data_IF_395611370559
#
_entry.id   IF_395611370559
#
_cell.length_a   1.000
_cell.length_b   1.000
_cell.length_c   1.000
_cell.angle_alpha   90.00
_cell.angle_beta   90.00
_cell.angle_gamma   90.00
#
_symmetry.space_group_name_H-M   'P 1'
#
loop_
_entity.id
_entity.type
_entity.pdbx_description
1 polymer ?
#
# COMPACT_ATOMS: atom_id res chain seq x y z
N UNK A 1 15.02 -1.75 -15.11
CA UNK A 1 15.49 -0.42 -14.28
C UNK A 1 16.95 0.02 -15.02
N UNK A 2 16.69 1.17 -15.55
CA UNK A 2 17.95 1.93 -15.85
C UNK A 2 18.01 2.88 -14.50
N UNK A 3 19.39 2.79 -13.51
CA UNK A 3 20.33 4.09 -12.90
C UNK A 3 20.85 5.01 -14.12
N UNK A 4 20.28 6.04 -13.63
CA UNK A 4 20.87 6.99 -14.65
C UNK A 4 23.04 7.20 -13.99
N UNK A 5 23.04 6.61 -13.20
CA UNK A 5 24.33 6.48 -12.45
C UNK A 5 25.42 5.45 -12.74
N UNK A 6 24.55 4.11 -13.16
CA UNK A 6 25.30 2.98 -13.33
C UNK A 6 24.70 2.27 -15.08
N UNK A 7 25.81 2.47 -15.48
CA UNK A 7 25.31 2.05 -17.18
C UNK A 7 25.03 0.40 -17.66
N UNK A 8 24.54 -0.38 -16.13
CA UNK A 8 24.60 -1.68 -15.97
C UNK A 8 23.05 -2.35 -16.16
N UNK A 9 22.36 -2.66 -16.63
CA UNK A 9 21.31 -3.37 -16.48
C UNK A 9 21.51 -3.98 -15.09
N UNK A 10 20.42 -3.74 -14.19
CA UNK A 10 19.97 -4.31 -12.66
C UNK A 10 19.08 -5.37 -12.85
N UNK A 11 19.45 -7.02 -12.79
CA UNK A 11 18.47 -8.00 -12.95
C UNK A 11 17.63 -8.03 -11.40
N UNK A 12 16.21 -8.79 -11.93
CA UNK A 12 15.18 -8.58 -11.06
C UNK A 12 15.66 -9.10 -9.52
N UNK A 13 16.85 -9.80 -9.84
CA UNK A 13 17.15 -11.40 -9.03
C UNK A 13 18.04 -10.15 -7.61
N UNK A 14 18.60 -9.25 -8.36
CA UNK A 14 19.91 -8.89 -7.14
C UNK A 14 18.98 -7.07 -7.12
N UNK A 15 18.13 -6.70 -7.61
CA UNK A 15 17.25 -5.82 -6.87
C UNK A 15 17.01 -6.06 -5.07
N UNK A 16 16.82 -5.28 -4.47
CA UNK A 16 16.42 -5.44 -2.84
C UNK A 16 15.09 -5.59 -2.80
N UNK A 17 14.86 -6.59 -1.78
CA UNK A 17 13.49 -6.47 -1.69
C UNK A 17 12.39 -5.69 -1.94
N UNK A 18 12.56 -4.71 -0.96
CA UNK A 18 11.65 -3.33 -0.75
C UNK A 18 11.24 -2.72 -2.43
N UNK A 19 12.48 -2.86 -3.36
CA UNK A 19 12.55 -2.50 -4.75
C UNK A 19 11.39 -2.85 -5.70
N UNK A 20 11.75 -4.49 -5.43
CA UNK A 20 10.64 -5.35 -6.40
C UNK A 20 9.67 -5.07 -6.38
N UNK A 21 8.53 -4.38 -5.44
CA UNK A 21 7.33 -4.15 -5.82
C UNK A 21 7.18 -2.96 -7.02
N UNK A 22 7.80 -2.30 -6.80
CA UNK A 22 7.75 -0.86 -8.22
C UNK A 22 7.93 -1.69 -9.36
N UNK A 23 9.11 -2.58 -9.59
CA UNK A 23 9.26 -3.06 -10.83
C UNK A 23 8.22 -3.81 -11.37
N UNK A 24 7.67 -4.40 -10.14
CA UNK A 24 6.41 -5.16 -10.47
C UNK A 24 4.90 -4.39 -10.80
N UNK A 25 4.90 -3.67 -10.16
CA UNK A 25 3.74 -2.73 -10.36
C UNK A 25 4.28 -2.15 -11.79
N UNK A 26 5.15 -1.50 -12.14
CA UNK A 26 5.59 -1.09 -14.09
C UNK A 26 5.13 -1.95 -14.96
N UNK A 27 5.71 -3.25 -14.36
CA UNK A 27 5.43 -3.98 -15.21
C UNK A 27 4.12 -4.36 -15.60
N UNK A 28 3.12 -4.74 -14.40
CA UNK A 28 1.63 -5.14 -14.81
C UNK A 28 0.99 -3.94 -15.54
N UNK A 29 1.25 -2.95 -14.89
CA UNK A 29 0.88 -1.22 -16.15
C UNK A 29 1.46 -1.50 -17.22
N UNK A 30 2.82 -1.91 -17.80
CA UNK A 30 3.23 -1.66 -18.62
C UNK A 30 3.12 -2.86 -20.22
N UNK A 31 2.74 -3.74 -19.30
CA UNK A 31 2.44 -4.94 -20.09
C UNK A 31 0.76 -4.71 -20.12
N UNK A 32 0.10 -4.03 -19.86
CA UNK A 32 -1.26 -3.85 -20.37
C UNK A 32 -1.97 -5.13 -19.26
N UNK A 33 -1.22 -5.78 -18.49
CA UNK A 33 -2.29 -6.91 -17.35
C UNK A 33 -3.57 -6.52 -16.66
N UNK A 34 -3.23 -5.15 -16.62
CA UNK A 34 -4.58 -4.54 -15.61
C UNK A 34 -5.20 -3.83 -16.40
N UNK A 35 -6.10 -3.92 -16.01
CA UNK A 35 -7.63 -3.05 -17.04
C UNK A 35 -8.47 -2.69 -16.29
N UNK A 36 -8.90 -1.33 -16.53
CA UNK A 36 -9.70 -0.68 -15.79
C UNK A 36 -10.94 -1.60 -15.07
N UNK A 37 -11.56 -1.60 -13.87
CA UNK A 37 -12.23 -2.28 -13.31
C UNK A 37 -11.83 -3.49 -12.34
N UNK A 38 -10.45 -3.88 -12.98
CA UNK A 38 -10.15 -4.90 -12.09
C UNK A 38 -9.41 -4.72 -10.74
N UNK A 39 -8.89 -5.73 -9.95
CA UNK A 39 -8.48 -5.59 -8.66
C UNK A 39 -6.78 -6.05 -8.33
N UNK A 40 -6.28 -5.07 -7.85
CA UNK A 40 -4.97 -5.43 -7.90
C UNK A 40 -5.11 -5.70 -6.01
N UNK A 41 -4.76 -6.77 -5.46
CA UNK A 41 -4.13 -7.51 -4.13
C UNK A 41 -3.20 -7.31 -4.07
N UNK A 42 -2.73 -6.24 -2.83
CA UNK A 42 -1.27 -6.22 -2.62
C UNK A 42 -1.21 -6.85 -1.17
N UNK A 43 -0.57 -7.83 -0.49
CA UNK A 43 -0.49 -8.23 0.76
C UNK A 43 1.06 -7.33 1.07
N UNK A 44 1.18 -6.67 1.98
CA UNK A 44 1.86 -5.87 2.84
C UNK A 44 3.45 -5.53 1.65
N UNK A 45 2.47 -4.41 1.17
CA UNK A 45 3.48 -4.05 0.37
C UNK A 45 5.08 -3.36 0.34
N UNK A 46 4.38 -2.72 1.87
CA UNK A 46 5.28 -1.56 2.14
C UNK A 46 6.70 -2.12 3.19
N UNK A 47 6.40 -3.59 2.98
CA UNK A 47 7.44 -4.61 3.93
C UNK A 47 9.04 -3.91 3.43
N UNK A 48 9.66 -4.19 4.46
CA UNK A 48 11.32 -3.69 3.52
C UNK A 48 11.63 -2.32 2.78
N UNK A 49 10.82 -1.65 3.17
CA UNK A 49 10.60 -0.09 2.73
C UNK A 49 11.00 0.58 3.64
N UNK A 50 12.02 1.73 3.71
CA UNK A 50 12.21 2.81 4.34
C UNK A 50 10.84 3.68 4.04
N UNK A 51 10.53 4.06 5.19
CA UNK A 51 9.17 5.06 5.72
C UNK A 51 8.84 5.70 4.77
N UNK A 52 10.11 6.42 3.89
CA UNK A 52 9.74 7.88 2.43
C UNK A 52 9.13 6.76 1.42
N UNK A 53 9.70 5.38 1.34
CA UNK A 53 9.36 4.58 0.19
C UNK A 53 7.63 4.39 0.27
N UNK A 54 7.91 4.28 1.45
CA UNK A 54 6.18 3.92 1.85
C UNK A 54 4.79 4.67 1.04
N UNK A 55 5.30 5.93 1.39
CA UNK A 55 4.63 7.08 0.79
C UNK A 55 4.68 7.05 -0.53
N UNK A 56 6.27 6.89 -1.00
CA UNK A 56 6.09 6.91 -2.53
C UNK A 56 4.81 5.67 -3.25
N UNK A 57 4.98 4.63 -2.72
CA UNK A 57 4.42 3.72 -2.87
C UNK A 57 2.69 3.71 -2.51
N UNK A 58 2.51 4.40 -1.53
CA UNK A 58 0.83 4.71 -1.38
C UNK A 58 0.07 5.26 -2.44
N UNK A 59 1.47 6.59 -3.15
CA UNK A 59 0.99 7.18 -4.07
C UNK A 59 0.88 6.95 -5.14
N UNK A 60 1.49 5.59 -5.42
CA UNK A 60 1.62 4.57 -6.83
C UNK A 60 0.09 3.95 -6.66
N UNK A 61 0.23 3.45 -6.02
CA UNK A 61 -1.70 2.94 -5.87
C UNK A 61 -2.90 3.96 -5.73
N UNK A 62 -2.64 5.01 -4.96
CA UNK A 62 -3.63 5.69 -5.29
C UNK A 62 -3.80 6.61 -6.71
N UNK A 63 -2.46 6.88 -7.61
CA UNK A 63 -2.64 6.83 -8.56
C UNK A 63 -3.24 5.74 -9.69
N UNK A 64 -3.15 4.52 -9.66
CA UNK A 64 -3.11 3.65 -10.19
C UNK A 64 -4.81 3.32 -10.10
N UNK A 65 -5.67 3.39 -8.71
CA UNK A 65 -7.01 3.56 -8.66
C UNK A 65 -7.60 4.98 -9.28
N UNK A 66 -7.28 6.05 -9.03
CA UNK A 66 -7.86 7.11 -9.94
C UNK A 66 -7.31 7.68 -11.27
N UNK A 67 -6.04 7.10 -12.07
CA UNK A 67 -5.91 7.54 -13.50
C UNK A 67 -5.93 6.05 -14.12
N UNK A 68 -6.14 4.86 -13.75
CA UNK A 68 -6.30 3.65 -14.59
C UNK A 68 -7.79 3.06 -14.15
N UNK A 69 -8.35 3.16 -12.66
CA UNK A 69 -9.59 2.78 -12.36
C UNK A 69 -9.56 1.33 -12.22
N UNK A 70 -8.48 1.03 -11.63
CA UNK A 70 -8.29 -0.35 -11.27
C UNK A 70 -8.38 -0.24 -9.40
N UNK A 71 -9.24 -1.08 -9.14
CA UNK A 71 -9.29 -1.25 -7.53
C UNK A 71 -8.35 -2.05 -6.68
N UNK A 72 -7.95 -1.39 -5.51
CA UNK A 72 -6.66 -2.05 -4.68
C UNK A 72 -6.96 -2.61 -3.47
N UNK A 73 -7.30 -3.88 -3.30
CA UNK A 73 -6.87 -4.22 -1.60
C UNK A 73 -5.79 -4.59 -1.48
N UNK A 74 -5.07 -3.47 0.02
CA UNK A 74 -4.17 -3.73 0.11
C UNK A 74 -4.33 -4.26 1.61
N UNK A 75 -3.25 -4.62 2.36
CA UNK A 75 -2.98 -5.47 4.16
C UNK A 75 -1.81 -5.01 4.53
N UNK A 76 -2.05 -4.57 5.43
CA UNK A 76 -0.46 -3.44 5.89
C UNK A 76 -0.92 -3.33 7.47
N UNK A 77 0.28 -3.66 8.30
CA UNK A 77 0.32 -3.05 9.24
C UNK A 77 1.42 -1.99 9.60
N UNK A 78 1.86 -1.06 9.05
CA UNK A 78 2.60 0.41 8.62
C UNK A 78 1.84 1.09 9.31
N UNK A 79 1.69 1.94 10.04
CA UNK A 79 0.98 3.31 10.28
C UNK A 79 1.38 4.04 9.50
N UNK A 80 2.42 3.72 8.91
CA UNK A 80 3.07 4.93 7.89
C UNK A 80 2.15 4.94 6.48
N UNK A 81 2.43 3.88 6.42
CA UNK A 81 1.71 3.19 4.78
C UNK A 81 0.45 3.75 5.19
N UNK A 82 -0.36 3.27 5.91
CA UNK A 82 -1.99 3.77 6.07
C UNK A 82 -2.22 5.24 5.98
N UNK A 83 -1.54 5.63 6.96
CA UNK A 83 -1.22 7.37 6.53
C UNK A 83 -1.29 7.92 5.36
N UNK A 84 -0.41 7.17 4.67
CA UNK A 84 0.30 7.67 3.35
C UNK A 84 -1.11 7.78 2.36
N UNK A 85 -1.64 6.49 2.67
CA UNK A 85 -2.67 6.37 1.59
C UNK A 85 -3.93 7.01 2.00
N UNK A 86 -4.06 7.31 3.08
CA UNK A 86 -5.40 8.11 3.56
C UNK A 86 -5.38 9.93 2.85
N UNK A 87 -3.81 10.22 3.33
CA UNK A 87 -3.12 12.02 2.33
C UNK A 87 -3.42 11.86 1.21
N UNK A 88 -2.99 10.79 0.46
CA UNK A 88 -2.68 10.65 -0.91
C UNK A 88 -4.27 10.87 -1.38
N UNK A 89 -4.91 10.23 -0.87
CA UNK A 89 -6.40 9.80 -1.57
C UNK A 89 -7.49 11.26 -1.54
N UNK A 90 -7.06 11.49 -0.33
CA UNK A 90 -7.01 13.13 0.26
C UNK A 90 -6.66 14.24 -1.13
N UNK A 91 -5.36 14.11 -1.13
CA UNK A 91 -4.71 15.46 -2.58
C UNK A 91 -5.23 14.86 -3.73
N UNK A 92 -5.33 13.71 -3.96
CA UNK A 92 -6.13 13.06 -5.03
C UNK A 92 -7.64 13.39 -5.50
N UNK A 93 -8.34 13.83 -4.39
CA UNK A 93 -10.07 14.02 -4.59
C UNK A 93 -10.52 12.20 -4.29
N UNK A 94 -10.10 11.50 -4.00
CA UNK A 94 -11.05 10.15 -3.62
C UNK A 94 -11.16 9.91 -2.54
N UNK A 95 -11.14 10.64 -1.35
CA UNK A 95 -11.01 10.04 -0.07
C UNK A 95 -12.12 9.33 0.37
N UNK A 96 -13.22 9.62 -0.54
CA UNK A 96 -14.72 8.89 0.25
C UNK A 96 -14.72 7.62 -0.56
N UNK A 97 -13.80 7.25 -1.96
CA UNK A 97 -13.88 6.06 -2.40
C UNK A 97 -13.50 5.07 -1.53
N UNK A 98 -12.24 5.51 -0.56
CA UNK A 98 -11.53 4.43 0.84
C UNK A 98 -12.43 3.85 1.51
N UNK A 99 -11.87 2.55 1.88
CA UNK A 99 -12.79 2.14 2.82
C UNK A 99 -11.74 1.43 3.77
N UNK A 100 -11.80 1.41 4.53
CA UNK A 100 -10.99 0.74 5.73
C UNK A 100 -11.51 -0.43 6.58
N UNK A 101 -11.06 -1.23 6.66
CA UNK A 101 -11.12 -2.18 7.96
C UNK A 101 -9.69 -3.27 8.59
N UNK A 102 -10.32 -2.72 9.95
CA UNK A 102 -9.56 -3.51 11.12
C UNK A 102 -9.95 -4.93 11.55
N UNK A 103 -9.01 -5.99 11.30
CA UNK A 103 -9.04 -6.94 12.01
C UNK A 103 -8.91 -7.44 13.36
N UNK A 104 -9.57 -8.07 14.13
CA UNK A 104 -9.70 -7.90 15.38
C UNK A 104 -9.67 -9.54 15.99
N UNK A 105 -8.87 -9.76 16.55
CA UNK A 105 -9.15 -11.28 17.29
C UNK A 105 -10.38 -11.33 18.26
N UNK A 106 -10.68 -12.15 18.25
CA UNK A 106 -12.15 -11.99 19.25
C UNK A 106 -12.17 -13.47 19.46
N UNK A 107 -11.96 -14.10 20.95
CA UNK A 107 -11.81 -15.40 21.40
C UNK A 107 -11.63 -16.43 20.58
N UNK A 108 -12.47 -17.08 19.45
CA UNK A 108 -11.46 -18.15 18.70
C UNK A 108 -11.52 -17.93 17.02
N UNK A 109 -11.97 -16.25 16.78
CA UNK A 109 -12.05 -16.12 15.46
C UNK A 109 -11.62 -14.43 15.22
N UNK A 110 -11.59 -14.17 13.86
CA UNK A 110 -11.25 -12.79 13.53
C UNK A 110 -12.16 -12.41 13.07
N UNK A 111 -12.46 -11.28 13.41
CA UNK A 111 -13.84 -10.51 12.54
C UNK A 111 -12.87 -9.01 12.18
N UNK A 112 -13.59 -8.74 11.21
CA UNK A 112 -13.50 -7.38 10.46
C UNK A 112 -14.51 -6.31 10.62
N UNK A 113 -14.05 -5.28 11.47
CA UNK A 113 -15.08 -4.53 11.39
C UNK A 113 -15.06 -3.08 10.34
N UNK A 114 -15.88 -2.67 9.70
CA UNK A 114 -15.33 -1.12 8.98
C UNK A 114 -15.21 -0.03 10.16
N UNK A 115 -14.17 0.46 9.99
CA UNK A 115 -13.79 1.89 10.73
C UNK A 115 -13.53 2.71 10.23
N UNK A 116 -14.09 3.03 8.71
CA UNK A 116 -13.76 4.03 7.72
C UNK A 116 -14.39 5.05 7.72
N UNK A 117 -15.26 5.59 8.87
CA UNK A 117 -15.58 6.78 9.79
C UNK A 117 -14.82 6.77 10.96
N UNK A 118 -14.04 6.11 11.40
CA UNK A 118 -13.07 5.98 12.65
C UNK A 118 -11.79 5.25 12.40
N UNK A 119 -10.79 5.60 11.50
CA UNK A 119 -9.49 5.26 11.60
C UNK A 119 -8.39 5.35 12.56
N UNK A 120 -8.99 6.09 13.84
CA UNK A 120 -7.82 6.01 14.84
C UNK A 120 -7.88 4.74 15.40
N UNK A 121 -8.92 4.01 15.76
CA UNK A 121 -9.15 2.89 16.01
C UNK A 121 -7.73 1.78 15.48
N UNK A 122 -7.35 1.97 14.02
CA UNK A 122 -6.57 1.19 13.93
C UNK A 122 -5.26 1.67 14.54
N UNK A 123 -4.66 2.96 14.54
CA UNK A 123 -3.50 3.61 15.03
C UNK A 123 -3.51 3.26 16.52
N UNK A 124 -4.64 3.92 16.94
CA UNK A 124 -4.54 2.67 18.55
C UNK A 124 -4.21 1.50 18.51
N UNK A 125 -4.68 0.69 18.04
CA UNK A 125 -4.32 -0.91 17.71
C UNK A 125 -2.51 -1.17 17.59
N UNK A 126 -2.16 -0.23 16.47
CA UNK A 126 -0.78 0.02 16.33
C UNK A 126 0.21 0.39 17.03
N UNK A 127 -0.16 1.57 17.70
CA UNK A 127 0.95 1.79 18.85
C UNK A 127 0.42 1.99 19.95
N UNK A 128 -0.34 0.60 20.44
CA UNK A 128 -0.33 0.12 22.03
C UNK A 128 0.87 -0.54 22.48
N UNK A 129 1.53 -1.39 21.50
CA UNK A 129 2.95 -1.84 21.99
C UNK A 129 3.88 -1.17 22.19
N UNK A 130 3.73 0.02 22.08
CA UNK A 130 4.62 1.28 22.00
C UNK A 130 4.31 1.34 23.34
N UNK A 131 3.48 2.10 23.90
CA UNK A 131 2.91 2.25 25.28
C UNK A 131 3.21 1.48 26.74
N UNK A 132 3.85 -0.12 26.00
CA UNK A 132 4.48 -1.38 26.80
C UNK A 132 6.16 -1.31 27.38
N UNK A 133 6.78 -0.24 27.12
CA UNK A 133 7.77 -0.28 26.73
C UNK A 133 7.91 1.52 27.38
#
# INVERSE_FOLDING_TARGET
FWDEGINEKIEFSNMSAGLKIFTVLQQLISNYSLKRGDVLIVDEPEVNLHPTWQITLAEILVRIYKELGIFILANSHSPYFIRAIEVKMAEYECALQGRYYFMKQDENAYISTDVTENTNEIYDALYQPLNLL
#
